data_IF_835119228753
#
_entry.id   IF_835119228753
#
_cell.length_a   1.000
_cell.length_b   1.000
_cell.length_c   1.000
_cell.angle_alpha   90.00
_cell.angle_beta   90.00
_cell.angle_gamma   90.00
#
_symmetry.space_group_name_H-M   'P 1'
#
loop_
_entity.id
_entity.type
_entity.pdbx_description
1 polymer ?
#
# COMPACT_ATOMS: atom_id res chain seq x y z
N UNK A 1 16.24 13.84 -23.04
CA UNK A 1 15.96 12.27 -22.40
C UNK A 1 15.61 12.52 -21.23
N UNK A 2 15.69 13.11 -20.17
CA UNK A 2 14.94 13.63 -18.92
C UNK A 2 13.52 13.71 -18.54
N UNK A 3 13.09 13.95 -19.58
CA UNK A 3 11.32 13.92 -19.75
C UNK A 3 10.90 12.32 -20.18
N UNK A 4 11.66 11.48 -20.89
CA UNK A 4 11.10 10.21 -21.12
C UNK A 4 11.42 9.44 -19.94
N UNK A 5 12.42 9.44 -18.84
CA UNK A 5 12.66 8.63 -17.63
C UNK A 5 11.03 9.00 -16.62
N UNK A 6 10.79 10.31 -16.41
CA UNK A 6 10.14 10.71 -15.68
C UNK A 6 8.53 10.34 -16.21
N UNK A 7 8.22 10.12 -17.82
CA UNK A 7 7.28 9.19 -18.40
C UNK A 7 7.61 7.91 -18.15
N UNK A 8 8.12 7.08 -18.10
CA UNK A 8 8.03 6.00 -18.00
C UNK A 8 7.65 5.59 -16.17
N UNK A 9 8.87 6.43 -15.54
CA UNK A 9 8.28 6.11 -14.12
C UNK A 9 6.53 6.60 -13.82
N UNK A 10 5.95 7.67 -14.45
CA UNK A 10 4.81 7.73 -14.19
C UNK A 10 3.30 6.69 -15.21
N UNK A 11 4.22 6.09 -15.68
CA UNK A 11 3.47 4.92 -16.78
C UNK A 11 3.34 3.56 -15.82
N UNK A 12 4.44 3.30 -15.11
CA UNK A 12 4.96 2.42 -14.43
C UNK A 12 4.35 2.61 -13.19
N UNK A 13 4.33 3.65 -12.21
CA UNK A 13 3.33 3.87 -11.35
C UNK A 13 1.79 3.89 -11.77
N UNK A 14 1.52 4.36 -12.46
CA UNK A 14 0.07 4.37 -12.83
C UNK A 14 -0.06 2.55 -12.76
N UNK A 15 0.24 1.80 -13.91
CA UNK A 15 0.05 0.66 -14.39
C UNK A 15 0.23 -0.36 -12.39
N UNK A 16 1.13 -0.09 -11.70
CA UNK A 16 1.42 -0.73 -10.03
C UNK A 16 -0.32 -0.26 -9.63
N UNK A 17 -0.94 0.90 -9.61
CA UNK A 17 -2.05 1.50 -9.25
C UNK A 17 -3.31 0.83 -9.47
N UNK A 18 -3.33 0.88 -10.71
CA UNK A 18 -4.55 0.07 -11.48
C UNK A 18 -4.62 -1.73 -10.32
N UNK A 19 -3.07 -2.32 -10.64
CA UNK A 19 -3.12 -3.67 -10.41
C UNK A 19 -3.58 -3.83 -9.23
N UNK A 20 -3.27 -3.08 -8.26
CA UNK A 20 -3.68 -2.99 -6.64
C UNK A 20 -4.69 -2.73 -6.50
N UNK A 21 -5.58 -1.98 -7.10
CA UNK A 21 -7.22 -1.61 -6.78
C UNK A 21 -7.97 -2.33 -7.37
N UNK A 22 -7.74 -3.16 -8.53
CA UNK A 22 -8.07 -4.04 -9.10
C UNK A 22 -8.13 -5.45 -8.70
N UNK A 23 -7.05 -6.02 -7.71
CA UNK A 23 -7.06 -7.07 -6.82
C UNK A 23 -7.13 -6.87 -5.21
N UNK A 24 -7.44 -5.45 -4.70
CA UNK A 24 -7.51 -5.51 -3.57
C UNK A 24 -8.50 -4.67 -3.09
N UNK A 25 -9.64 -4.93 -2.12
CA UNK A 25 -10.95 -4.28 -1.51
C UNK A 25 -10.12 -3.13 -1.28
N UNK A 26 -10.09 -2.11 -1.95
CA UNK A 26 -10.23 -0.57 -1.76
C UNK A 26 -11.18 -0.21 -0.36
N UNK A 27 -12.07 -0.25 -0.83
CA UNK A 27 -13.49 -0.33 0.14
C UNK A 27 -13.19 -0.30 1.67
N UNK A 28 -12.17 -1.34 1.91
CA UNK A 28 -11.63 -1.26 2.99
C UNK A 28 -10.78 -0.50 4.11
N UNK A 29 -9.82 0.34 2.92
CA UNK A 29 -9.07 1.14 3.21
C UNK A 29 -10.03 2.70 2.90
N UNK A 30 -10.94 2.38 2.72
CA UNK A 30 -11.90 3.76 2.42
C UNK A 30 -11.38 4.31 1.29
N UNK A 31 -11.08 3.48 0.59
CA UNK A 31 -10.76 4.55 -1.32
C UNK A 31 -11.41 3.70 -1.77
N UNK A 32 -11.61 4.50 -3.01
CA UNK A 32 -12.35 3.77 -3.79
C UNK A 32 -11.72 3.47 -5.14
N UNK A 33 -12.19 3.02 -6.32
CA UNK A 33 -11.55 2.33 -7.67
C UNK A 33 -11.29 3.59 -8.62
N UNK A 34 -11.81 4.81 -8.46
CA UNK A 34 -12.20 5.78 -9.04
C UNK A 34 -11.01 6.93 -8.34
N UNK A 35 -10.96 6.59 -6.91
CA UNK A 35 -10.19 7.97 -6.26
C UNK A 35 -8.57 8.01 -6.77
N UNK A 36 -8.34 9.33 -6.44
CA UNK A 36 -7.11 9.69 -7.14
C UNK A 36 -5.81 9.00 -7.05
N UNK A 37 -4.46 8.91 -7.58
CA UNK A 37 -3.68 8.50 -7.56
C UNK A 37 -2.36 8.84 -6.13
N UNK A 38 -3.03 10.24 -5.64
CA UNK A 38 -2.63 11.17 -4.21
C UNK A 38 -3.22 10.62 -3.12
N UNK A 39 -4.74 10.43 -3.57
CA UNK A 39 -5.45 10.11 -2.36
C UNK A 39 -5.21 8.12 -1.95
N UNK A 40 -4.77 7.67 -2.64
CA UNK A 40 -4.23 6.04 -2.56
C UNK A 40 -2.83 6.50 -2.03
N UNK A 41 -2.26 7.29 -2.39
CA UNK A 41 -0.60 6.97 -1.52
C UNK A 41 -0.45 7.76 -0.60
N UNK A 42 -1.50 9.21 0.38
CA UNK A 42 -1.90 9.40 1.36
C UNK A 42 -2.68 8.14 2.11
N UNK A 43 -3.48 7.36 1.69
CA UNK A 43 -4.25 6.84 2.98
C UNK A 43 -3.52 5.30 3.28
N UNK A 44 -3.50 4.90 1.66
CA UNK A 44 -2.64 3.96 1.41
C UNK A 44 -1.36 3.83 2.18
N UNK A 45 -0.47 4.48 1.32
CA UNK A 45 0.78 3.83 1.45
C UNK A 45 2.10 4.61 2.50
N UNK A 46 0.67 5.69 3.28
CA UNK A 46 1.82 6.94 3.88
C UNK A 46 1.51 6.17 5.14
N UNK A 47 0.92 5.22 5.12
CA UNK A 47 0.33 4.14 7.31
C UNK A 47 1.75 4.47 7.47
N UNK A 48 2.41 4.57 8.56
CA UNK A 48 3.16 4.36 9.45
C UNK A 48 2.99 2.94 9.71
N UNK A 49 4.78 2.10 8.95
CA UNK A 49 5.20 0.97 9.18
C UNK A 49 6.34 0.82 9.90
N UNK A 50 6.68 -0.31 10.28
CA UNK A 50 7.77 -0.70 11.12
C UNK A 50 8.20 -2.32 11.45
N UNK A 51 9.55 -2.96 10.87
CA UNK A 51 9.60 -3.91 10.36
C UNK A 51 10.30 -4.12 12.41
N UNK A 52 10.52 -5.06 12.70
CA UNK A 52 10.49 -5.64 14.50
C UNK A 52 11.09 -6.47 14.36
N UNK A 53 12.46 -6.82 15.14
CA UNK A 53 12.41 -8.35 15.20
C UNK A 53 11.64 -9.19 16.35
N UNK A 54 11.04 -10.32 16.00
CA UNK A 54 10.22 -10.64 17.47
C UNK A 54 11.08 -12.40 17.54
N UNK A 55 11.75 -12.59 18.76
CA UNK A 55 12.36 -13.52 18.37
C UNK A 55 13.82 -13.99 17.32
N UNK A 56 12.98 -14.54 16.50
CA UNK A 56 13.43 -15.74 15.22
C UNK A 56 13.51 -15.07 14.16
N UNK A 57 12.37 -13.74 13.86
CA UNK A 57 11.61 -13.30 12.56
C UNK A 57 11.46 -11.95 12.67
N UNK A 58 11.46 -11.80 11.36
CA UNK A 58 11.01 -9.51 11.60
C UNK A 58 9.99 -9.79 11.03
N UNK A 59 8.87 -8.64 11.83
CA UNK A 59 7.65 -8.83 11.67
C UNK A 59 7.35 -7.14 11.37
N UNK A 60 6.57 -7.30 10.09
CA UNK A 60 5.75 -5.95 9.88
C UNK A 60 4.70 -5.39 10.75
N UNK A 61 5.48 -4.63 11.95
CA UNK A 61 4.18 -3.75 12.68
C UNK A 61 3.68 -2.78 11.54
N UNK A 62 2.27 -2.64 11.63
CA UNK A 62 1.34 -1.45 10.93
C UNK A 62 0.95 -0.51 11.80
N UNK A 63 0.98 0.69 12.30
CA UNK A 63 0.57 1.24 13.43
C UNK A 63 -0.82 2.44 12.97
N UNK A 64 -1.67 1.61 12.58
CA UNK A 64 -3.06 1.82 12.31
C UNK A 64 -4.23 1.28 12.88
N UNK A 65 -5.43 2.14 13.29
CA UNK A 65 -6.63 1.91 13.36
C UNK A 65 -7.28 0.86 12.77
N UNK A 66 -6.96 0.87 11.24
CA UNK A 66 -7.42 0.34 10.26
C UNK A 66 -7.34 -1.19 10.28
N UNK A 67 -8.28 -2.07 10.74
CA UNK A 67 -8.07 -4.01 10.69
C UNK A 67 -8.07 -4.76 9.54
N UNK A 68 -8.21 -3.71 8.63
CA UNK A 68 -8.12 -4.39 6.88
C UNK A 68 -6.31 -4.81 6.43
N UNK A 69 -5.77 -3.74 6.99
CA UNK A 69 -4.03 -3.98 6.87
C UNK A 69 -3.91 -4.92 7.21
N UNK A 70 -4.48 -5.50 8.59
CA UNK A 70 -4.07 -7.46 9.22
C UNK A 70 -4.30 -8.53 8.17
N UNK A 71 -5.26 -8.36 7.67
CA UNK A 71 -6.12 -9.33 6.37
C UNK A 71 -4.79 -9.43 5.22
N UNK A 72 -4.49 -8.03 4.79
CA UNK A 72 -3.52 -8.00 3.26
C UNK A 72 -2.38 -8.06 3.57
N UNK A 73 -1.68 -7.58 4.86
CA UNK A 73 -0.34 -7.78 5.62
C UNK A 73 0.32 -9.26 6.38
N UNK A 74 -1.08 -9.65 6.85
CA UNK A 74 -1.14 -11.54 7.25
C UNK A 74 0.30 -11.37 8.05
N UNK A 75 0.22 -10.77 9.66
CA UNK A 75 1.20 -11.09 10.58
C UNK A 75 0.67 -12.07 11.45
N UNK A 76 0.54 -13.51 11.03
CA UNK A 76 0.28 -14.75 11.53
C UNK A 76 1.02 -14.22 13.29
N UNK A 77 1.04 -13.71 14.06
CA UNK A 77 0.98 -13.59 15.33
C UNK A 77 -0.17 -12.50 16.60
N UNK A 78 -1.02 -13.92 17.13
CA UNK A 78 -1.53 -14.06 17.68
C UNK A 78 -1.10 -13.56 19.07
#
# INVERSE_FOLDING_TARGET
>A
AENTVFLLLTALIRNFYKAIIQRLDVKKFGLNVTSRIKAFVFRFISVPAKWIKTSRRYVLNIYTCNYAYADVFQTDFG
#
